data_IF_744244300886
#
_entry.id   IF_744244300886
#
_cell.length_a   1.000
_cell.length_b   1.000
_cell.length_c   1.000
_cell.angle_alpha   90.00
_cell.angle_beta   90.00
_cell.angle_gamma   90.00
#
_symmetry.space_group_name_H-M   'P 1'
#
loop_
_entity.id
_entity.type
_entity.pdbx_description
1 polymer ?
#
# COMPACT_ATOMS: atom_id res chain seq x y z
N UNK A 1 12.35 9.91 -36.98
CA UNK A 1 12.68 8.15 -37.06
C UNK A 1 11.56 7.89 -36.18
N UNK A 2 10.35 6.93 -36.84
CA UNK A 2 9.56 6.08 -36.72
C UNK A 2 10.43 5.24 -35.36
N UNK A 3 9.77 5.88 -34.36
CA UNK A 3 9.60 4.95 -32.89
C UNK A 3 9.03 4.05 -33.18
N UNK A 4 9.59 2.75 -32.96
CA UNK A 4 9.31 1.40 -32.54
C UNK A 4 8.17 1.33 -31.96
N UNK A 5 6.53 1.54 -31.92
CA UNK A 5 5.88 0.68 -30.81
C UNK A 5 6.50 -0.37 -30.93
N UNK A 6 7.31 -0.61 -29.34
CA UNK A 6 7.11 -1.94 -29.07
C UNK A 6 6.12 -1.97 -27.86
N UNK A 7 4.74 -2.17 -28.44
CA UNK A 7 3.97 -3.14 -27.46
C UNK A 7 4.57 -3.99 -26.78
N UNK A 8 3.34 -4.19 -25.82
CA UNK A 8 3.73 -5.61 -24.75
C UNK A 8 2.81 -6.60 -25.80
N UNK A 9 4.44 -7.75 -25.53
CA UNK A 9 4.34 -8.94 -26.90
C UNK A 9 3.15 -10.14 -26.23
N UNK A 10 2.56 -9.93 -25.23
CA UNK A 10 1.38 -11.03 -24.43
C UNK A 10 2.00 -11.78 -23.70
N UNK A 11 3.40 -11.92 -23.39
CA UNK A 11 4.02 -12.52 -22.09
C UNK A 11 3.29 -12.77 -20.69
N UNK A 12 3.30 -13.25 -20.42
CA UNK A 12 3.18 -13.36 -18.87
C UNK A 12 3.40 -12.71 -18.10
N UNK A 13 2.82 -11.68 -17.27
CA UNK A 13 3.27 -10.75 -16.39
C UNK A 13 3.52 -11.21 -14.86
N UNK A 14 5.00 -10.86 -14.94
CA UNK A 14 5.38 -10.82 -13.27
C UNK A 14 6.11 -10.02 -12.79
N UNK A 15 5.37 -9.29 -11.50
CA UNK A 15 5.78 -8.60 -10.55
C UNK A 15 6.33 -9.26 -9.39
N UNK A 16 7.84 -7.93 -9.46
CA UNK A 16 8.52 -8.80 -8.89
C UNK A 16 8.66 -7.81 -7.25
N UNK A 17 8.73 -8.63 -6.31
CA UNK A 17 8.86 -8.14 -5.02
C UNK A 17 10.08 -7.91 -4.81
N UNK A 18 10.79 -6.24 -3.52
CA UNK A 18 12.00 -5.81 -3.58
C UNK A 18 12.71 -7.09 -3.54
N UNK A 19 12.37 -7.69 -2.40
CA UNK A 19 13.45 -8.68 -2.14
C UNK A 19 14.13 -9.59 -3.48
N UNK A 20 13.27 -9.42 -4.18
CA UNK A 20 13.69 -10.60 -5.46
C UNK A 20 14.47 -9.24 -6.40
N UNK A 21 14.54 -8.32 -6.37
CA UNK A 21 15.41 -7.20 -7.56
C UNK A 21 16.59 -7.41 -6.13
N UNK A 22 16.74 -7.43 -5.37
CA UNK A 22 17.75 -7.30 -4.04
C UNK A 22 18.93 -8.69 -4.57
N UNK A 23 17.98 -9.73 -5.02
CA UNK A 23 18.66 -10.95 -5.09
C UNK A 23 20.01 -10.56 -6.11
N UNK A 24 19.15 -9.73 -7.38
CA UNK A 24 19.53 -9.68 -8.35
C UNK A 24 20.30 -8.49 -8.30
N UNK A 25 20.77 -7.78 -7.62
CA UNK A 25 21.27 -6.47 -7.68
C UNK A 25 22.79 -6.99 -6.58
N UNK A 26 22.44 -8.24 -5.63
CA UNK A 26 23.82 -9.05 -5.18
C UNK A 26 24.72 -9.67 -5.61
N UNK A 27 23.74 -10.52 -6.71
CA UNK A 27 24.25 -11.57 -8.00
C UNK A 27 23.55 -11.60 -9.13
N UNK A 28 24.62 -10.51 -10.07
CA UNK A 28 23.87 -10.48 -11.21
C UNK A 28 24.64 -11.38 -12.96
N UNK A 29 24.77 -12.09 -12.23
CA UNK A 29 25.15 -13.13 -12.81
C UNK A 29 24.30 -14.87 -12.62
N UNK A 30 23.60 -14.25 -11.62
CA UNK A 30 22.21 -15.47 -11.65
C UNK A 30 21.58 -15.62 -12.92
N UNK A 31 21.51 -17.01 -13.51
CA UNK A 31 21.19 -17.38 -14.66
C UNK A 31 19.69 -17.40 -14.70
N UNK A 32 18.78 -17.49 -13.16
CA UNK A 32 17.59 -17.38 -12.79
C UNK A 32 17.15 -15.78 -13.90
N UNK A 33 17.71 -14.64 -13.50
CA UNK A 33 17.24 -12.98 -14.07
C UNK A 33 16.97 -13.75 -15.92
N UNK A 34 17.69 -13.88 -16.61
CA UNK A 34 17.53 -14.14 -17.74
C UNK A 34 16.49 -14.87 -18.35
N UNK A 35 16.27 -16.37 -17.25
CA UNK A 35 14.75 -16.98 -17.63
C UNK A 35 13.38 -16.30 -17.11
N UNK A 36 14.00 -15.57 -16.24
CA UNK A 36 12.63 -14.73 -16.03
C UNK A 36 12.51 -13.70 -16.93
N UNK A 37 13.54 -13.27 -17.55
CA UNK A 37 12.90 -12.57 -18.43
C UNK A 37 12.64 -12.83 -19.95
N UNK A 38 13.24 -13.78 -20.69
CA UNK A 38 12.89 -14.96 -21.17
C UNK A 38 11.43 -15.35 -21.49
N UNK A 39 10.73 -16.08 -20.03
CA UNK A 39 9.40 -16.75 -19.86
C UNK A 39 8.19 -15.55 -19.65
N UNK A 40 9.03 -14.06 -19.14
CA UNK A 40 8.04 -13.72 -18.56
C UNK A 40 8.31 -11.88 -19.18
N UNK A 41 7.04 -10.82 -18.99
CA UNK A 41 6.97 -9.71 -18.79
C UNK A 41 7.24 -9.11 -17.39
N UNK A 42 8.41 -9.09 -17.36
CA UNK A 42 8.61 -8.04 -15.68
C UNK A 42 7.65 -6.58 -15.34
N UNK A 43 7.27 -6.92 -14.57
CA UNK A 43 6.46 -5.46 -14.28
C UNK A 43 6.84 -4.43 -13.44
N UNK A 44 6.89 -3.39 -13.34
CA UNK A 44 7.34 -2.53 -11.51
C UNK A 44 6.54 -1.36 -11.32
N UNK A 45 6.28 -0.84 -10.25
CA UNK A 45 5.08 0.31 -10.02
C UNK A 45 5.71 1.38 -9.15
N UNK A 46 5.30 2.10 -8.71
CA UNK A 46 5.20 3.02 -8.09
C UNK A 46 5.99 3.49 -6.86
N UNK A 47 5.05 1.98 -5.99
CA UNK A 47 6.01 1.30 -4.92
C UNK A 47 7.17 0.79 -4.82
N UNK A 48 7.20 0.10 -6.19
CA UNK A 48 8.80 -0.43 -6.12
C UNK A 48 10.11 0.64 -6.48
N UNK A 49 9.53 2.10 -6.81
CA UNK A 49 10.27 2.84 -7.20
C UNK A 49 10.58 3.68 -5.75
N UNK A 50 9.31 3.74 -5.04
CA UNK A 50 9.69 4.03 -3.86
C UNK A 50 10.49 3.71 -2.97
N UNK A 51 10.39 2.03 -2.73
CA UNK A 51 11.19 1.29 -1.86
C UNK A 51 12.57 1.30 -2.73
N UNK A 52 13.37 1.53 -3.90
CA UNK A 52 14.22 2.06 -4.59
C UNK A 52 14.91 3.67 -3.97
N UNK A 53 13.89 4.63 -4.01
CA UNK A 53 14.55 5.44 -3.30
C UNK A 53 15.06 5.52 -2.09
N UNK A 54 14.34 4.67 -0.86
CA UNK A 54 14.81 4.29 0.42
C UNK A 54 16.06 3.58 0.75
N UNK A 55 16.58 3.22 -0.42
CA UNK A 55 17.76 2.08 -0.34
C UNK A 55 19.16 3.64 -0.96
N UNK A 56 18.86 4.68 -1.08
CA UNK A 56 19.73 5.80 -0.99
C UNK A 56 20.75 6.37 -2.75
N UNK A 57 21.81 5.62 -2.31
CA UNK A 57 22.84 5.65 -3.07
C UNK A 57 23.09 4.63 -3.52
N UNK A 58 22.40 3.30 -3.63
CA UNK A 58 22.45 1.77 -3.96
C UNK A 58 21.07 2.10 -4.84
N UNK A 59 20.33 2.60 -4.86
CA UNK A 59 19.02 2.86 -5.95
C UNK A 59 19.27 2.65 -7.13
N UNK A 60 20.34 3.47 -7.83
CA UNK A 60 20.96 2.97 -9.33
C UNK A 60 21.10 1.55 -9.95
N UNK A 61 21.68 0.42 -9.27
CA UNK A 61 22.26 -0.92 -8.87
C UNK A 61 20.66 -1.42 -9.54
N UNK A 62 19.56 -0.91 -8.77
CA UNK A 62 17.78 -1.71 -8.61
C UNK A 62 17.70 -1.07 -10.40
N UNK A 63 17.55 -0.27 -10.21
CA UNK A 63 16.81 0.78 -11.90
C UNK A 63 18.01 0.13 -13.03
N UNK A 64 19.33 0.24 -12.75
CA UNK A 64 19.83 -1.65 -14.12
C UNK A 64 19.40 -2.29 -14.14
N UNK A 65 18.92 -3.47 -12.65
CA UNK A 65 18.33 -4.09 -12.88
C UNK A 65 16.91 -4.28 -14.02
N UNK A 66 16.36 -3.76 -13.15
CA UNK A 66 15.25 -3.21 -13.87
C UNK A 66 15.06 -2.81 -15.45
N UNK A 67 16.00 -2.33 -15.94
CA UNK A 67 16.46 -2.16 -17.34
C UNK A 67 17.07 -2.87 -18.49
N UNK A 68 17.85 -3.96 -17.68
CA UNK A 68 18.36 -5.17 -17.88
C UNK A 68 17.26 -6.37 -17.91
N UNK A 69 16.45 -6.31 -17.29
CA UNK A 69 15.22 -7.11 -17.05
C UNK A 69 14.06 -6.57 -18.11
N UNK A 70 14.55 -5.31 -19.29
CA UNK A 70 13.24 -4.77 -19.91
C UNK A 70 11.71 -4.26 -19.07
N UNK A 71 11.90 -4.20 -18.33
CA UNK A 71 10.86 -3.89 -17.03
C UNK A 71 10.07 -2.82 -17.55
N UNK A 72 8.82 -3.03 -17.60
CA UNK A 72 7.32 -2.04 -18.01
C UNK A 72 7.10 -1.67 -16.87
N UNK A 73 6.53 -0.40 -16.58
CA UNK A 73 6.17 0.26 -15.27
C UNK A 73 4.61 0.34 -15.23
N UNK A 74 3.83 -0.47 -14.13
CA UNK A 74 2.49 -0.63 -13.98
C UNK A 74 1.77 0.38 -13.12
N UNK A 75 0.98 1.11 -13.29
CA UNK A 75 0.09 1.57 -12.24
C UNK A 75 -1.10 1.34 -12.67
N UNK A 76 -2.18 2.11 -12.09
CA UNK A 76 -3.51 2.01 -11.69
C UNK A 76 -3.81 3.12 -12.67
N UNK A 77 -4.99 2.55 -13.87
CA UNK A 77 -5.70 3.26 -14.70
C UNK A 77 -6.59 4.64 -13.63
N UNK A 78 -6.57 5.82 -14.00
CA UNK A 78 -7.53 7.17 -13.83
C UNK A 78 -8.25 7.34 -15.03
N UNK A 79 -9.41 7.65 -14.47
CA UNK A 79 -10.61 8.40 -15.52
C UNK A 79 -10.06 9.50 -16.14
N UNK A 80 -11.09 10.22 -16.88
CA UNK A 80 -10.38 11.64 -17.40
C UNK A 80 -10.62 12.28 -16.17
N UNK A 81 -11.64 12.36 -14.90
CA UNK A 81 -12.19 13.14 -13.82
C UNK A 81 -10.88 12.63 -12.70
N UNK A 82 -9.57 12.08 -12.61
CA UNK A 82 -9.01 11.89 -11.89
C UNK A 82 -9.53 10.55 -10.89
N UNK A 83 -9.81 10.06 -11.07
CA UNK A 83 -11.18 8.89 -10.34
C UNK A 83 -10.07 7.77 -10.38
N UNK A 84 -9.70 6.32 -9.65
CA UNK A 84 -9.79 5.59 -9.08
C UNK A 84 -10.06 4.47 -10.41
N UNK A 85 -9.56 3.65 -10.86
CA UNK A 85 -10.60 2.56 -11.50
C UNK A 85 -9.73 1.17 -11.17
N UNK A 86 -10.49 0.04 -11.80
CA UNK A 86 -9.84 -1.55 -11.29
C UNK A 86 -9.04 -1.90 -12.68
N UNK A 87 -8.60 -1.33 -13.10
CA UNK A 87 -7.79 -1.23 -14.31
C UNK A 87 -6.51 -0.71 -14.22
N UNK A 88 -5.57 -1.54 -14.46
CA UNK A 88 -3.81 -1.47 -14.52
C UNK A 88 -3.77 -1.02 -16.20
N UNK A 89 -2.61 0.13 -16.30
CA UNK A 89 -2.19 0.01 -17.55
C UNK A 89 -0.37 -0.13 -17.22
N UNK A 90 0.11 -0.48 -18.75
CA UNK A 90 1.04 -0.98 -18.45
C UNK A 90 2.03 -0.42 -19.34
N UNK A 91 3.17 0.74 -19.27
CA UNK A 91 4.12 1.22 -20.23
C UNK A 91 5.21 0.96 -20.23
N UNK A 92 6.04 0.65 -21.35
CA UNK A 92 7.02 0.87 -21.90
C UNK A 92 7.78 2.54 -21.11
N UNK A 93 8.71 2.22 -20.11
CA UNK A 93 9.20 3.66 -19.62
C UNK A 93 10.78 3.45 -19.36
N UNK A 94 11.29 3.82 -19.66
CA UNK A 94 13.07 3.84 -19.05
C UNK A 94 13.16 3.66 -17.74
N UNK A 95 13.22 2.91 -16.59
CA UNK A 95 13.27 2.71 -15.66
C UNK A 95 14.26 4.03 -14.90
N UNK A 96 15.30 4.85 -15.28
CA UNK A 96 15.75 5.72 -14.50
C UNK A 96 14.97 6.78 -15.04
N UNK A 97 14.29 7.15 -16.06
CA UNK A 97 13.21 8.67 -16.61
C UNK A 97 11.95 8.50 -15.33
N UNK A 98 11.61 6.96 -14.85
CA UNK A 98 10.44 6.96 -14.63
C UNK A 98 10.66 7.19 -13.06
N UNK A 99 11.86 6.92 -12.40
CA UNK A 99 12.41 7.27 -11.33
C UNK A 99 12.80 8.69 -10.95
N UNK A 100 13.34 9.30 -11.99
CA UNK A 100 13.23 10.75 -12.37
C UNK A 100 12.01 11.27 -12.04
N UNK A 101 11.37 11.34 -12.89
CA UNK A 101 9.66 11.89 -12.48
C UNK A 101 8.92 11.01 -11.51
N UNK A 102 9.16 10.42 -10.62
CA UNK A 102 8.75 9.72 -9.40
C UNK A 102 9.41 10.75 -8.32
N UNK A 103 10.47 10.98 -8.15
CA UNK A 103 11.31 11.49 -7.67
C UNK A 103 10.56 13.37 -7.24
N UNK A 104 10.52 13.58 -8.64
CA UNK A 104 10.23 15.23 -9.01
C UNK A 104 8.73 15.46 -9.27
N UNK A 105 7.66 14.60 -9.02
CA UNK A 105 6.23 15.30 -9.55
C UNK A 105 5.04 14.44 -8.97
N UNK A 106 5.91 13.23 -8.32
CA UNK A 106 4.66 12.25 -7.34
C UNK A 106 5.35 12.20 -6.20
N UNK A 107 6.47 12.10 -5.81
CA UNK A 107 6.86 12.08 -4.44
C UNK A 107 6.26 13.49 -3.53
N UNK A 108 7.51 14.62 -3.87
CA UNK A 108 7.07 16.09 -2.81
C UNK A 108 5.71 16.01 -2.32
N UNK A 109 4.49 15.83 -3.29
CA UNK A 109 3.10 15.60 -3.36
C UNK A 109 2.26 15.09 -2.52
N UNK A 110 2.57 13.68 -2.50
CA UNK A 110 2.32 12.59 -2.27
C UNK A 110 2.89 12.12 -1.13
N UNK A 111 3.91 11.82 -0.83
CA UNK A 111 4.84 10.99 0.29
C UNK A 111 4.80 12.02 2.18
N UNK A 112 4.86 13.45 1.61
CA UNK A 112 4.46 14.02 2.50
C UNK A 112 3.08 13.72 3.24
N UNK A 113 1.49 13.56 2.33
CA UNK A 113 0.67 13.73 3.00
C UNK A 113 0.85 12.21 3.03
N UNK A 114 0.77 10.49 2.57
CA UNK A 114 0.56 9.49 3.07
C UNK A 114 1.85 9.69 4.79
N UNK A 115 2.68 10.05 4.67
CA UNK A 115 3.55 10.12 5.87
C UNK A 115 2.52 10.81 7.20
N UNK A 116 2.39 11.37 6.67
CA UNK A 116 1.21 12.65 7.83
C UNK A 116 0.03 11.64 8.15
N UNK A 117 -0.78 11.51 7.12
CA UNK A 117 -2.00 10.73 7.64
C UNK A 117 -1.89 9.27 7.74
N UNK A 118 -0.33 8.50 7.66
CA UNK A 118 -0.34 6.79 8.74
C UNK A 118 -0.05 7.76 9.87
N UNK A 119 0.25 8.04 10.37
CA UNK A 119 0.80 8.42 11.79
C UNK A 119 -0.40 7.86 12.82
N UNK A 120 -1.46 8.33 12.54
CA UNK A 120 -2.53 7.35 13.21
C UNK A 120 -2.48 5.95 13.47
N UNK A 121 -2.11 5.43 12.21
CA UNK A 121 -2.13 3.88 11.59
C UNK A 121 -0.86 3.48 12.77
N UNK A 122 0.27 4.12 12.73
CA UNK A 122 1.49 3.83 13.41
C UNK A 122 1.07 3.74 14.97
N UNK A 123 0.68 4.92 15.61
CA UNK A 123 0.18 4.91 16.92
C UNK A 123 -0.82 3.81 17.28
N UNK A 124 -1.83 3.73 15.70
CA UNK A 124 -2.00 2.07 16.64
C UNK A 124 -1.96 0.91 16.50
N UNK A 125 -0.51 0.75 16.22
CA UNK A 125 0.75 -0.26 16.19
C UNK A 125 1.35 -0.28 17.44
N UNK A 126 1.17 1.05 17.99
CA UNK A 126 2.20 1.47 19.24
C UNK A 126 3.18 1.72 19.30
N UNK A 127 3.40 2.84 18.19
CA UNK A 127 4.31 3.43 17.55
C UNK A 127 4.10 4.93 18.28
N UNK A 128 4.66 5.75 17.98
CA UNK A 128 4.39 7.41 18.82
C UNK A 128 3.91 7.60 20.29
N UNK A 129 5.14 7.34 20.80
CA UNK A 129 5.44 6.84 22.39
C UNK A 129 5.38 8.33 22.49
N UNK A 130 4.24 8.63 23.64
CA UNK A 130 4.71 10.33 24.63
C UNK A 130 3.61 11.25 23.30
N UNK A 131 3.49 10.64 21.89
CA UNK A 131 2.40 11.80 21.21
C UNK A 131 0.82 11.84 21.59
N UNK A 132 0.31 12.80 21.92
CA UNK A 132 -0.95 12.29 21.70
C UNK A 132 -2.09 12.44 20.24
N UNK A 133 -2.90 12.15 20.45
CA UNK A 133 -3.80 12.84 19.16
C UNK A 133 -3.18 14.17 18.74
N UNK A 134 -4.00 15.14 19.30
CA UNK A 134 -3.67 16.31 19.12
C UNK A 134 -2.44 16.76 18.24
N UNK A 135 -1.12 16.27 18.85
CA UNK A 135 -0.03 16.00 18.10
C UNK A 135 0.24 15.66 16.63
N UNK A 136 -0.57 13.98 16.88
CA UNK A 136 0.08 13.84 15.48
C UNK A 136 -1.53 14.74 14.51
N UNK A 137 -2.75 15.02 15.01
CA UNK A 137 -3.31 15.70 14.01
C UNK A 137 -3.19 17.17 13.93
N UNK A 138 -2.06 17.85 14.26
CA UNK A 138 -1.14 19.33 13.76
C UNK A 138 -0.21 18.41 12.98
N UNK A 139 0.38 17.43 12.86
CA UNK A 139 1.46 17.39 11.89
C UNK A 139 0.26 16.88 10.40
N UNK A 140 -0.84 15.93 10.66
CA UNK A 140 -1.33 15.56 9.50
C UNK A 140 -2.02 17.45 9.18
N UNK A 141 -2.64 18.49 9.87
CA UNK A 141 -3.02 19.23 9.49
C UNK A 141 -1.98 20.46 8.70
N UNK A 142 -0.45 20.31 9.23
CA UNK A 142 0.96 21.01 8.97
C UNK A 142 0.29 20.85 6.96
N UNK A 143 0.81 19.28 7.10
CA UNK A 143 0.97 18.61 6.22
C UNK A 143 -0.01 18.85 4.79
N UNK A 144 -1.29 18.41 5.27
CA UNK A 144 -2.71 19.66 4.18
C UNK A 144 -2.51 20.71 3.90
N UNK A 145 -2.13 21.14 5.15
CA UNK A 145 -1.68 22.70 4.70
C UNK A 145 -0.71 23.28 3.43
N UNK A 146 0.08 22.41 3.67
CA UNK A 146 1.27 22.75 2.40
C UNK A 146 1.30 21.83 1.46
N UNK A 147 0.64 21.35 0.89
CA UNK A 147 -0.27 20.79 -0.12
C UNK A 147 -1.22 21.36 -0.73
N UNK A 148 -1.92 22.18 -0.08
CA UNK A 148 -3.33 22.98 -0.25
C UNK A 148 -2.41 24.60 -1.06
N UNK A 149 -1.32 24.57 -0.39
CA UNK A 149 -0.53 26.17 -0.71
C UNK A 149 0.22 25.69 -2.10
N UNK A 150 0.72 24.53 -2.15
CA UNK A 150 1.04 23.76 -3.07
C UNK A 150 0.23 24.13 -4.26
N UNK A 151 -0.48 22.88 -4.23
CA UNK A 151 -2.02 23.39 -5.08
C UNK A 151 -2.11 25.39 -5.68
N UNK A 152 -2.22 25.71 -4.67
CA UNK A 152 -2.72 27.18 -4.90
C UNK A 152 -1.63 28.00 -5.85
N UNK A 153 0.12 27.60 -5.46
CA UNK A 153 1.05 27.89 -6.11
C UNK A 153 0.75 27.28 -7.60
N UNK A 154 0.15 26.56 -8.04
CA UNK A 154 0.78 25.80 -9.28
C UNK A 154 -0.80 26.72 -10.25
N UNK A 155 -1.36 27.13 -9.25
CA UNK A 155 -2.62 27.79 -10.60
C UNK A 155 -2.17 29.08 -11.18
N UNK A 156 -0.61 29.87 -10.97
CA UNK A 156 -0.12 30.64 -11.39
C UNK A 156 0.14 30.25 -13.04
N UNK A 157 0.65 29.11 -13.50
CA UNK A 157 1.35 28.52 -14.43
C UNK A 157 -0.30 28.27 -15.62
N UNK A 158 -1.41 28.19 -15.06
CA UNK A 158 -2.75 28.04 -15.89
C UNK A 158 -3.82 29.42 -15.63
N UNK A 159 -3.48 30.12 -15.03
CA UNK A 159 -4.61 30.98 -15.00
C UNK A 159 -4.88 31.98 -16.06
N UNK A 160 -4.33 31.50 -17.03
CA UNK A 160 -4.30 32.85 -18.68
C UNK A 160 -5.19 31.60 -19.11
N UNK A 161 -5.16 30.12 -18.79
CA UNK A 161 -5.82 29.43 -20.40
C UNK A 161 -7.52 28.90 -19.40
N UNK A 162 -7.58 29.44 -18.37
CA UNK A 162 -8.96 29.51 -17.85
C UNK A 162 -9.23 30.74 -17.08
N UNK A 163 -9.96 32.03 -17.27
CA UNK A 163 -10.29 33.12 -16.06
C UNK A 163 -10.99 32.48 -15.33
N UNK A 164 -10.72 33.08 -14.23
CA UNK A 164 -11.62 32.80 -12.89
C UNK A 164 -10.97 31.59 -11.99
N UNK A 165 -10.39 30.45 -12.48
CA UNK A 165 -9.56 29.64 -11.68
C UNK A 165 -9.11 29.92 -10.86
N UNK A 166 -8.17 31.48 -10.56
CA UNK A 166 -7.70 31.59 -9.10
C UNK A 166 -8.89 31.70 -7.95
N UNK A 167 -10.14 31.94 -8.61
CA UNK A 167 -10.90 32.30 -7.35
C UNK A 167 -11.36 30.62 -6.84
N UNK A 168 -11.57 29.85 -7.94
CA UNK A 168 -12.61 29.11 -7.72
C UNK A 168 -11.88 27.36 -7.37
N UNK A 169 -10.66 28.14 -7.40
CA UNK A 169 -9.66 27.19 -6.41
C UNK A 169 -9.28 27.69 -4.88
N UNK A 170 -9.37 28.80 -4.70
CA UNK A 170 -9.15 29.44 -3.78
C UNK A 170 -10.18 29.04 -2.80
N UNK A 171 -11.46 29.43 -3.44
CA UNK A 171 -12.49 28.60 -2.15
C UNK A 171 -12.55 27.41 -2.18
N UNK A 172 -12.36 25.82 -3.14
CA UNK A 172 -12.11 24.90 -2.92
C UNK A 172 -11.46 24.40 -1.97
N UNK A 173 -9.92 25.25 -2.20
CA UNK A 173 -8.99 24.80 -1.33
C UNK A 173 -8.93 25.03 0.39
N UNK A 174 -10.18 26.23 0.37
CA UNK A 174 -10.36 26.61 2.01
C UNK A 174 -11.43 25.59 2.51
N UNK A 175 -12.49 24.99 1.40
CA UNK A 175 -13.41 24.27 1.97
C UNK A 175 -13.14 23.21 2.11
N UNK A 176 -11.80 22.43 1.72
CA UNK A 176 -11.30 21.50 2.01
C UNK A 176 -10.62 21.33 2.92
N UNK A 177 -9.37 22.14 3.46
CA UNK A 177 -8.79 22.33 4.66
C UNK A 177 -9.81 22.66 5.73
N UNK A 178 -10.81 23.08 6.03
CA UNK A 178 -11.97 23.13 6.99
C UNK A 178 -12.48 21.49 6.91
N UNK A 179 -12.95 21.37 5.98
CA UNK A 179 -13.77 19.90 6.44
C UNK A 179 -12.51 18.46 6.39
N UNK A 180 -11.44 19.05 6.20
CA UNK A 180 -9.91 18.51 6.72
C UNK A 180 -10.24 18.24 8.57
N UNK A 181 -9.53 19.34 8.45
CA UNK A 181 -9.47 19.87 10.40
C UNK A 181 -10.72 19.42 10.84
N UNK A 182 -12.01 19.49 10.53
CA UNK A 182 -13.15 18.72 10.94
C UNK A 182 -13.31 17.62 11.32
N UNK A 183 -12.94 16.69 10.07
CA UNK A 183 -12.65 15.08 10.38
C UNK A 183 -11.55 14.44 11.58
N UNK A 184 -10.64 14.83 11.43
CA UNK A 184 -9.54 15.16 12.15
C UNK A 184 -9.82 15.38 13.57
N UNK A 185 -10.96 16.58 14.01
CA UNK A 185 -11.37 17.00 15.00
C UNK A 185 -12.47 16.03 15.96
N UNK A 186 -13.38 15.30 14.70
CA UNK A 186 -14.55 14.14 14.88
C UNK A 186 -13.96 12.72 14.93
N UNK A 187 -12.73 12.64 14.33
CA UNK A 187 -12.00 11.33 14.76
C UNK A 187 -11.43 10.76 15.99
N UNK A 188 -10.83 12.32 16.21
CA UNK A 188 -10.43 12.43 18.06
C UNK A 188 -11.23 12.80 19.13
N UNK A 189 -12.51 13.01 18.61
CA UNK A 189 -13.36 12.97 19.63
C UNK A 189 -14.30 11.49 20.28
N UNK A 190 -13.73 10.99 19.05
CA UNK A 190 -14.99 9.21 19.11
C UNK A 190 -13.72 8.79 19.50
N UNK A 191 -12.17 9.02 19.17
CA UNK A 191 -11.35 8.09 19.67
C UNK A 191 -11.29 8.03 21.40
N UNK A 192 -11.10 9.31 21.49
CA UNK A 192 -10.82 9.53 23.36
C UNK A 192 -12.48 8.93 23.86
N UNK A 193 -13.46 8.69 23.23
CA UNK A 193 -14.62 7.81 24.33
C UNK A 193 -14.21 6.37 24.29
N UNK A 194 -13.05 6.10 23.48
CA UNK A 194 -12.25 4.12 23.75
C UNK A 194 -11.19 4.68 24.40
N UNK A 195 -10.22 5.06 24.43
CA UNK A 195 -8.81 5.03 24.59
C UNK A 195 -8.55 6.41 25.68
N UNK A 196 -8.16 6.06 26.91
CA UNK A 196 -8.08 6.48 28.32
C UNK A 196 -6.65 7.18 28.26
N UNK A 197 -5.25 6.22 27.80
CA UNK A 197 -4.17 6.29 27.94
C UNK A 197 -3.83 6.36 26.26
N UNK A 198 -3.58 7.82 25.80
CA UNK A 198 -3.34 8.35 24.32
C UNK A 198 -1.49 7.90 24.63
N UNK A 199 -0.86 8.27 25.78
CA UNK A 199 0.62 8.53 25.48
C UNK A 199 0.98 7.13 25.08
N UNK A 200 0.54 6.19 25.92
CA UNK A 200 1.43 4.54 25.16
C UNK A 200 0.41 3.77 24.53
N UNK A 201 -0.78 4.18 24.09
CA UNK A 201 -1.71 3.60 23.25
C UNK A 201 -0.95 2.36 22.13
N UNK A 202 -1.88 1.06 22.46
CA UNK A 202 -1.85 0.19 20.93
C UNK A 202 -2.91 0.05 20.93
N UNK A 203 -3.39 -0.28 20.31
CA UNK A 203 -4.90 -0.42 19.55
C UNK A 203 -4.97 -1.96 18.87
N UNK A 204 -3.22 -2.08 18.16
CA UNK A 204 -3.23 -3.59 18.22
C UNK A 204 -3.13 -4.57 19.29
N UNK A 205 -2.15 -4.83 19.96
CA UNK A 205 -1.75 -5.26 21.55
C UNK A 205 -3.27 -5.53 22.07
N UNK A 206 -4.23 -4.48 22.36
CA UNK A 206 -5.48 -3.78 23.25
C UNK A 206 -6.37 -4.92 22.41
N UNK A 207 -6.73 -4.42 21.17
CA UNK A 207 -7.75 -5.86 20.44
C UNK A 207 -7.18 -7.02 20.76
N UNK A 208 -5.53 -7.56 20.27
CA UNK A 208 -5.16 -8.91 20.72
C UNK A 208 -5.58 -9.50 22.34
N UNK A 209 -4.93 -8.54 23.02
CA UNK A 209 -5.24 -9.34 24.14
C UNK A 209 -7.07 -9.37 24.47
N UNK A 210 -7.68 -8.64 23.93
CA UNK A 210 -9.25 -8.41 24.68
C UNK A 210 -9.56 -9.72 23.75
N UNK A 211 -9.30 -10.11 22.24
CA UNK A 211 -9.77 -11.17 21.59
C UNK A 211 -9.34 -12.50 22.16
N UNK A 212 -8.22 -12.62 23.20
CA UNK A 212 -7.38 -13.64 22.91
C UNK A 212 -6.83 -14.55 22.24
N UNK A 213 -6.73 -14.52 20.70
CA UNK A 213 -6.23 -14.78 19.65
C UNK A 213 -5.25 -14.07 19.18
N UNK A 214 -4.25 -14.88 18.99
CA UNK A 214 -3.12 -13.88 17.83
C UNK A 214 -2.32 -15.21 17.25
N UNK A 215 -1.13 -14.77 17.07
CA UNK A 215 -0.50 -15.53 15.63
C UNK A 215 0.32 -17.16 16.23
N UNK A 216 0.04 -17.53 17.49
CA UNK A 216 0.26 -18.88 18.04
C UNK A 216 -0.96 -19.38 17.34
N UNK A 217 -2.06 -19.28 17.40
CA UNK A 217 -2.96 -20.05 17.22
C UNK A 217 -3.48 -19.49 15.78
N UNK A 218 -3.35 -18.70 15.13
CA UNK A 218 -3.94 -18.00 13.73
C UNK A 218 -2.59 -18.62 12.72
N UNK A 219 -1.50 -19.09 12.99
CA UNK A 219 -0.26 -18.96 11.68
C UNK A 219 -0.10 -20.80 11.91
N UNK A 220 -0.99 -21.48 13.18
CA UNK A 220 -1.60 -22.98 12.61
C UNK A 220 -1.91 -23.43 11.61
N UNK A 221 -3.19 -22.39 10.84
CA UNK A 221 -4.34 -22.43 10.29
C UNK A 221 -3.56 -22.42 8.28
N UNK A 222 -3.73 -23.84 8.33
CA UNK A 222 -3.60 -24.52 6.91
C UNK A 222 -4.22 -24.14 5.55
N UNK A 223 -3.97 -23.61 4.11
CA UNK A 223 -4.58 -23.72 3.47
C UNK A 223 -5.67 -24.76 2.70
N UNK A 224 -6.73 -24.66 2.26
CA UNK A 224 -7.01 -24.00 1.51
C UNK A 224 -8.33 -22.91 2.76
N UNK A 225 -8.90 -22.31 2.42
CA UNK A 225 -9.97 -21.12 3.00
C UNK A 225 -9.68 -20.73 4.34
N UNK A 226 -8.15 -20.23 4.05
CA UNK A 226 -7.33 -19.52 5.55
C UNK A 226 -8.34 -18.41 6.16
N UNK A 227 -8.99 -17.42 5.34
CA UNK A 227 -9.87 -16.26 5.39
C UNK A 227 -11.03 -16.93 5.86
N UNK A 228 -11.80 -17.86 5.60
CA UNK A 228 -12.87 -18.36 6.17
C UNK A 228 -12.97 -19.26 7.88
N UNK A 229 -11.33 -19.90 7.61
CA UNK A 229 -11.23 -20.31 9.40
C UNK A 229 -11.25 -19.58 10.12
N UNK A 230 -10.45 -18.66 9.47
CA UNK A 230 -9.69 -17.31 10.40
C UNK A 230 -11.56 -16.61 11.24
N UNK A 231 -12.00 -16.17 10.20
CA UNK A 231 -13.36 -16.14 10.40
C UNK A 231 -14.47 -16.77 11.07
N UNK A 232 -14.40 -18.12 10.74
CA UNK A 232 -15.09 -19.15 11.57
C UNK A 232 -14.67 -18.78 13.47
N UNK A 233 -13.55 -19.21 13.78
CA UNK A 233 -13.47 -18.85 15.11
C UNK A 233 -13.64 -17.32 15.85
N UNK A 234 -13.40 -16.22 14.66
CA UNK A 234 -13.60 -14.50 15.14
C UNK A 234 -15.18 -14.68 15.72
N UNK A 235 -16.21 -15.01 14.88
CA UNK A 235 -17.28 -15.16 14.45
C UNK A 235 -18.05 -15.10 16.10
N UNK A 236 -17.48 -16.53 16.83
CA UNK A 236 -18.03 -16.92 18.18
C UNK A 236 -17.64 -16.31 19.35
N UNK A 237 -16.51 -15.27 18.88
CA UNK A 237 -16.10 -14.67 20.28
C UNK A 237 -16.88 -13.23 20.50
N UNK A 238 -16.58 -13.28 21.72
CA UNK A 238 -17.67 -11.37 22.27
C UNK A 238 -17.70 -10.57 21.66
N UNK A 239 -18.77 -9.81 21.29
CA UNK A 239 -18.43 -8.48 20.41
C UNK A 239 -18.55 -9.09 19.24
N UNK A 240 -18.25 -10.21 18.44
CA UNK A 240 -18.69 -10.42 17.15
C UNK A 240 -20.17 -11.91 16.58
N UNK A 241 -19.89 -12.57 18.23
CA UNK A 241 -21.37 -13.36 18.35
C UNK A 241 -22.73 -12.53 18.19
N UNK A 242 -22.65 -11.67 18.84
CA UNK A 242 -23.70 -10.80 19.38
C UNK A 242 -24.23 -9.46 18.30
N UNK A 243 -22.99 -9.36 17.10
CA UNK A 243 -23.42 -8.95 15.94
C UNK A 243 -23.67 -9.46 14.68
N UNK A 244 -24.57 -8.85 14.27
CA UNK A 244 -24.86 -9.89 12.50
C UNK A 244 -23.54 -9.63 11.71
N UNK A 245 -22.42 -9.34 12.17
CA UNK A 245 -21.33 -8.94 11.46
C UNK A 245 -21.57 -9.85 10.47
N UNK A 246 -20.99 -9.13 9.04
CA UNK A 246 -20.46 -10.43 7.50
C UNK A 246 -18.92 -10.73 8.19
N UNK A 247 -18.69 -11.78 7.01
CA UNK A 247 -17.23 -11.60 7.22
C UNK A 247 -16.14 -10.69 6.32
N UNK A 248 -17.39 -9.98 5.74
CA UNK A 248 -16.78 -8.61 4.72
C UNK A 248 -16.63 -7.44 5.24
N UNK A 249 -17.29 -7.06 6.46
CA UNK A 249 -17.31 -6.35 7.51
C UNK A 249 -16.07 -6.64 8.38
N UNK A 250 -15.94 -7.53 8.74
CA UNK A 250 -14.65 -8.15 9.54
C UNK A 250 -13.67 -7.63 8.73
N UNK A 251 -13.06 -8.08 7.60
CA UNK A 251 -12.17 -7.62 6.84
C UNK A 251 -12.58 -6.34 6.55
N UNK A 252 -13.38 -5.32 6.70
CA UNK A 252 -13.38 -4.27 6.07
C UNK A 252 -13.01 -3.62 4.88
N UNK A 253 -14.56 -4.89 3.82
CA UNK A 253 -13.98 -4.63 2.78
C UNK A 253 -15.80 -3.99 2.07
N UNK A 254 -16.86 -4.27 2.94
CA UNK A 254 -18.05 -4.20 2.53
C UNK A 254 -18.54 -3.06 1.53
N UNK A 255 -17.62 -1.92 2.32
CA UNK A 255 -18.10 -0.53 1.53
C UNK A 255 -16.68 0.69 1.29
N UNK A 256 -16.63 1.00 0.64
CA UNK A 256 -15.28 1.97 0.69
C UNK A 256 -15.48 3.35 1.52
N UNK A 257 -14.51 3.14 2.58
CA UNK A 257 -15.16 4.12 3.53
C UNK A 257 -14.93 5.55 3.02
N UNK A 258 -14.07 5.94 2.01
CA UNK A 258 -14.02 7.34 1.81
C UNK A 258 -14.65 7.93 0.65
N UNK A 259 -15.42 6.65 -0.09
CA UNK A 259 -15.71 7.10 -1.60
C UNK A 259 -17.20 6.40 -1.54
N UNK A 260 -18.08 5.76 -0.69
CA UNK A 260 -19.15 5.09 -0.17
C UNK A 260 -19.17 4.42 -1.52
N UNK A 261 -18.83 3.73 -2.56
CA UNK A 261 -18.79 2.92 -3.25
C UNK A 261 -18.58 1.49 -3.08
N UNK A 262 -18.41 0.12 -3.49
CA UNK A 262 -18.08 -0.71 -4.01
C UNK A 262 -16.48 -0.89 -3.62
N UNK A 263 -15.74 -1.47 -3.25
CA UNK A 263 -14.22 -1.13 -3.12
C UNK A 263 -13.97 -1.95 -4.31
N UNK A 264 -12.90 -1.63 -5.15
CA UNK A 264 -12.05 -2.41 -6.00
C UNK A 264 -10.98 -3.64 -5.74
N UNK A 265 -10.72 -4.69 -6.30
CA UNK A 265 -10.11 -5.99 -5.97
C UNK A 265 -8.93 -5.41 -5.25
N UNK A 266 -8.03 -4.57 -5.85
CA UNK A 266 -6.93 -3.80 -5.30
C UNK A 266 -6.75 -3.50 -3.98
N UNK A 267 -7.69 -2.24 -3.28
CA UNK A 267 -8.42 -1.73 -2.63
C UNK A 267 -8.60 -3.21 -1.06
N UNK A 268 -9.64 -3.92 -1.80
CA UNK A 268 -10.03 -5.39 -0.95
C UNK A 268 -8.69 -6.04 -0.30
N UNK A 269 -7.53 -5.73 -1.43
CA UNK A 269 -6.48 -6.94 -1.04
C UNK A 269 -6.22 -5.75 -0.06
N UNK A 270 -5.68 -5.08 -0.01
CA UNK A 270 -4.88 -3.94 0.88
C UNK A 270 -5.84 -4.30 2.16
N UNK A 271 -7.12 -3.67 2.23
CA UNK A 271 -7.60 -3.81 3.28
C UNK A 271 -7.42 -4.86 4.27
N UNK A 272 -7.57 -6.50 3.37
CA UNK A 272 -7.37 -7.85 3.93
C UNK A 272 -6.31 -7.94 4.38
N UNK A 273 -5.04 -8.18 3.78
CA UNK A 273 -3.85 -7.82 4.15
C UNK A 273 -3.41 -7.26 5.42
N UNK A 274 -3.65 -5.99 5.74
CA UNK A 274 -3.70 -5.22 6.78
C UNK A 274 -4.66 -6.05 7.77
N UNK A 275 -5.98 -6.18 7.97
CA UNK A 275 -6.31 -7.21 8.88
C UNK A 275 -6.25 -8.17 9.32
N UNK A 276 -5.13 -9.05 8.66
CA UNK A 276 -4.42 -10.04 8.62
C UNK A 276 -3.19 -9.74 9.58
N UNK A 277 -2.72 -8.46 9.35
CA UNK A 277 -1.46 -7.99 10.48
C UNK A 277 -1.97 -7.60 11.38
N UNK A 278 -3.38 -7.51 11.80
CA UNK A 278 -3.75 -7.01 12.78
C UNK A 278 -4.16 -7.69 13.79
N UNK A 279 -4.78 -9.01 13.29
CA UNK A 279 -5.22 -9.83 14.06
C UNK A 279 -4.09 -11.05 14.34
N UNK A 280 -2.85 -10.51 13.23
CA UNK A 280 -1.78 -11.78 13.89
C UNK A 280 -2.05 -13.01 13.04
N UNK A 281 -1.86 -13.24 11.95
CA UNK A 281 -2.13 -14.17 11.19
C UNK A 281 -0.69 -13.54 9.84
N UNK A 282 0.16 -14.21 10.32
CA UNK A 282 1.70 -13.94 9.45
C UNK A 282 1.85 -12.60 9.89
N UNK A 283 1.86 -12.09 11.18
CA UNK A 283 2.31 -10.25 10.94
C UNK A 283 3.43 -9.97 10.87
N UNK A 284 3.31 -8.30 10.26
CA UNK A 284 4.58 -7.80 10.01
C UNK A 284 5.55 -7.22 11.39
N UNK A 285 6.98 -7.57 11.73
CA UNK A 285 7.30 -7.89 12.81
C UNK A 285 7.89 -6.52 13.20
N UNK A 286 7.37 -5.78 14.91
CA UNK A 286 8.52 -4.75 15.27
C UNK A 286 7.54 -3.26 14.54
N UNK A 287 6.52 -3.12 14.37
CA UNK A 287 5.68 -2.18 13.13
C UNK A 287 5.31 -0.71 14.14
N UNK A 288 5.83 -0.91 15.44
CA UNK A 288 5.55 0.39 16.43
C UNK A 288 6.60 1.23 16.03
N UNK A 289 7.68 0.55 15.00
CA UNK A 289 9.13 1.79 15.08
C UNK A 289 8.19 1.66 12.90
N UNK A 290 9.30 3.03 12.96
CA UNK A 290 8.27 3.57 11.55
C UNK A 290 9.02 3.08 10.34
N UNK A 291 10.32 2.28 10.88
CA UNK A 291 11.05 1.89 9.24
C UNK A 291 10.47 0.38 8.90
N UNK A 292 9.68 0.09 10.05
CA UNK A 292 9.14 -1.55 9.93
C UNK A 292 7.69 -1.40 9.58
N UNK A 293 7.14 -0.32 10.04
CA UNK A 293 5.73 0.21 9.57
C UNK A 293 5.60 0.16 8.06
N UNK A 294 7.00 1.21 7.85
CA UNK A 294 6.64 1.65 6.57
C UNK A 294 6.99 0.25 5.21
N UNK A 295 7.96 -0.17 5.89
CA UNK A 295 7.87 -1.91 5.14
C UNK A 295 6.75 -2.01 4.98
N UNK A 296 6.41 -2.87 6.10
CA UNK A 296 4.90 -3.32 6.01
C UNK A 296 3.60 -2.31 4.98
N UNK A 297 4.02 -0.93 5.38
CA UNK A 297 2.57 -0.81 4.17
C UNK A 297 3.23 -0.91 3.02
N UNK A 298 4.39 -1.07 2.46
CA UNK A 298 4.94 -1.45 1.03
C UNK A 298 4.06 -2.58 0.73
N UNK A 299 4.74 -3.73 1.83
CA UNK A 299 4.06 -4.92 1.56
C UNK A 299 2.54 -4.94 1.13
N UNK A 300 1.84 -4.62 1.45
CA UNK A 300 0.20 -4.49 1.51
C UNK A 300 0.46 -3.48 -0.12
N UNK A 301 1.14 -2.62 -0.62
CA UNK A 301 0.93 -1.94 -1.65
C UNK A 301 1.33 -3.21 -2.51
N UNK A 302 2.51 -3.93 -2.42
CA UNK A 302 3.09 -4.61 -3.49
C UNK A 302 1.40 -5.66 -3.84
N UNK A 303 1.45 -6.13 -2.87
CA UNK A 303 0.66 -7.13 -3.02
C UNK A 303 -0.63 -6.83 -3.53
N UNK A 304 -1.53 -5.24 -3.31
CA UNK A 304 -2.82 -4.79 -3.98
C UNK A 304 -2.01 -4.50 -5.43
N UNK A 305 -0.92 -4.17 -6.19
CA UNK A 305 -0.74 -3.55 -7.42
C UNK A 305 -0.23 -5.31 -8.15
N UNK A 306 0.11 -6.14 -6.85
CA UNK A 306 0.56 -7.56 -8.01
C UNK A 306 -0.85 -8.24 -8.22
N UNK A 307 -1.83 -7.78 -8.23
CA UNK A 307 -3.33 -8.44 -8.02
C UNK A 307 -3.88 -8.34 -9.34
N UNK A 308 -2.76 -7.34 -10.11
CA UNK A 308 -2.78 -6.74 -11.93
C UNK A 308 -2.63 -7.86 -12.70
N UNK A 309 -1.10 -8.35 -12.05
CA UNK A 309 -0.55 -9.23 -13.05
C UNK A 309 -0.29 -10.67 -12.83
N UNK A 310 0.18 -11.34 -13.80
CA UNK A 310 0.20 -12.91 -14.00
C UNK A 310 0.76 -13.58 -12.73
N UNK A 311 1.55 -13.06 -12.38
CA UNK A 311 2.41 -13.67 -11.62
C UNK A 311 3.00 -12.68 -9.81
N UNK A 312 3.23 -13.25 -8.72
CA UNK A 312 4.43 -12.26 -8.13
C UNK A 312 5.08 -13.15 -7.51
N UNK A 313 6.04 -13.01 -7.73
CA UNK A 313 7.59 -13.45 -7.23
C UNK A 313 7.93 -12.89 -5.50
N UNK A 314 7.98 -13.44 -4.35
CA UNK A 314 8.68 -12.76 -2.88
C UNK A 314 9.50 -14.27 -2.35
N UNK A 315 10.63 -13.61 -1.62
CA UNK A 315 11.19 -14.99 -0.55
C UNK A 315 10.96 -14.46 0.89
N UNK A 316 9.55 -13.69 0.70
CA UNK A 316 9.19 -13.58 2.82
C UNK A 316 7.73 -14.62 2.53
N UNK A 317 8.36 -15.12 3.78
CA UNK A 317 7.03 -16.14 3.82
C UNK A 317 5.97 -15.53 4.18
N UNK A 318 6.06 -14.49 5.44
CA UNK A 318 5.02 -13.94 5.90
C UNK A 318 4.10 -12.93 4.72
N UNK A 319 4.64 -12.50 4.41
CA UNK A 319 3.84 -11.69 3.01
C UNK A 319 3.35 -12.64 2.21
N UNK A 320 3.98 -13.94 1.59
CA UNK A 320 3.65 -14.68 1.04
C UNK A 320 2.70 -15.71 1.48
N UNK A 321 2.61 -15.67 2.79
CA UNK A 321 1.16 -16.13 3.49
C UNK A 321 -0.17 -15.78 3.67
N UNK A 322 0.40 -14.06 4.02
CA UNK A 322 -0.88 -13.37 3.79
C UNK A 322 -1.44 -13.13 2.58
N UNK A 323 -0.55 -12.57 1.18
CA UNK A 323 -0.67 -12.52 -0.17
C UNK A 323 -1.59 -14.01 -0.64
N UNK A 324 -1.05 -15.10 -0.06
CA UNK A 324 -1.82 -16.35 -0.99
C UNK A 324 -3.60 -16.46 0.40
N UNK A 325 -3.39 -16.19 1.22
CA UNK A 325 -4.88 -16.16 1.84
C UNK A 325 -5.39 -15.20 1.31
N UNK A 326 -5.54 -13.77 1.42
CA UNK A 326 -6.17 -12.51 0.55
C UNK A 326 -6.77 -13.16 -0.72
N UNK A 327 -5.56 -13.77 -1.80
CA UNK A 327 -5.72 -13.73 -3.01
C UNK A 327 -7.01 -14.94 -3.44
N UNK A 328 -6.95 -15.78 -2.48
CA UNK A 328 -7.57 -17.10 -2.41
C UNK A 328 -9.04 -16.89 -2.31
N UNK A 329 -9.44 -16.21 -1.12
CA UNK A 329 -10.65 -15.17 -0.78
C UNK A 329 -11.29 -14.32 -1.89
N UNK A 330 -10.53 -13.68 -2.43
CA UNK A 330 -11.10 -12.33 -2.86
C UNK A 330 -10.73 -12.91 -4.71
N UNK A 331 -10.62 -14.41 -5.03
CA UNK A 331 -10.56 -14.97 -6.32
C UNK A 331 -9.49 -14.14 -7.09
N UNK A 332 -8.70 -13.80 -6.39
CA UNK A 332 -7.61 -12.91 -7.37
C UNK A 332 -6.86 -14.13 -8.46
N UNK A 333 -6.66 -14.11 -9.87
CA UNK A 333 -6.18 -14.64 -10.13
C UNK A 333 -4.77 -14.94 -10.20
N UNK A 334 -3.66 -14.01 -9.89
CA UNK A 334 -2.13 -13.83 -9.82
C UNK A 334 -1.81 -14.63 -8.88
N UNK A 335 -0.69 -15.46 -9.53
CA UNK A 335 -0.19 -16.73 -8.94
C UNK A 335 1.14 -15.71 -7.78
N UNK A 336 0.75 -16.79 -6.43
CA UNK A 336 2.01 -16.39 -5.31
C UNK A 336 2.98 -17.12 -5.51
N UNK A 337 4.11 -16.49 -6.42
CA UNK A 337 5.43 -17.87 -6.17
C UNK A 337 6.37 -17.32 -5.27
N UNK A 338 7.01 -18.62 -4.56
CA UNK A 338 8.11 -18.51 -3.19
C UNK A 338 9.38 -18.74 -3.73
N UNK A 339 10.11 -17.66 -3.77
CA UNK A 339 11.77 -18.07 -4.29
C UNK A 339 12.63 -18.83 -3.12
N UNK A 340 12.74 -19.75 -3.80
CA UNK A 340 14.19 -20.21 -2.53
C UNK A 340 15.20 -20.17 -3.05
N UNK A 341 16.52 -19.23 -2.43
CA UNK A 341 17.40 -19.22 -2.31
C UNK A 341 18.45 -20.35 -1.68
N UNK A 342 19.27 -21.31 -2.27
CA UNK A 342 19.68 -22.10 -1.58
C UNK A 342 20.89 -22.04 -1.97
N UNK A 343 21.87 -21.27 -0.87
CA UNK A 343 23.15 -20.94 -0.59
C UNK A 343 24.03 -21.94 -1.39
N UNK A 344 24.67 -21.05 -2.30
CA UNK A 344 25.71 -22.19 -3.08
C UNK A 344 26.65 -22.33 -2.44
#
# INVERSE_FOLDING_TARGET
>A
METSNHNYDGKPTAYLDHNILDIFVKNKSLPFSSELREKYQIVYSDETLKEIKRTGSCGSKFLEVLESMEAMHVRILLTESFKITDKAILKKRNPFDAFEDYCKNIEPVYEAMEKATTQSLLKFYGGRVGSDFDDINREQIDSFSNLIKYISEQVDEIKYLVPGIEAAVAAHTKEMQHSFNDALAQSTAELRKHIEDELNYSGVQTYRNHMNIGPVQLNNIQPPSVIEKIWSIYKTLDGYRESDFSIEQFLGISINPIYNREMYLHEKVISVYNVLNVIGYYPDSKMKHDRRFTAAMSDAGHAAIASFSDFLFSRDAAFIHKTRATYEYLNVKTQVIEVIVNDV
#
